data_IF_516454602270
#
_entry.id   IF_516454602270
#
_cell.length_a   1.000
_cell.length_b   1.000
_cell.length_c   1.000
_cell.angle_alpha   90.00
_cell.angle_beta   90.00
_cell.angle_gamma   90.00
#
_symmetry.space_group_name_H-M   'P 1'
#
loop_
_entity.id
_entity.type
_entity.pdbx_description
1 polymer ?
#
# COMPACT_ATOMS: atom_id res chain seq x y z
N UNK A 1 -28.76 -10.17 12.51
CA UNK A 1 -27.24 -10.55 12.73
C UNK A 1 -25.93 -11.09 11.53
N UNK A 2 -24.76 -10.72 11.56
CA UNK A 2 -23.72 -10.85 10.52
C UNK A 2 -23.45 -11.92 10.96
N UNK A 3 -22.51 -12.47 9.93
CA UNK A 3 -21.47 -13.63 9.76
C UNK A 3 -20.78 -13.98 10.93
N UNK A 4 -20.02 -12.83 11.50
CA UNK A 4 -19.43 -12.55 13.09
C UNK A 4 -20.67 -12.67 14.33
N UNK A 5 -21.38 -12.18 14.20
CA UNK A 5 -22.34 -12.48 15.21
C UNK A 5 -22.78 -11.03 15.30
N UNK A 6 -22.39 -9.84 14.87
CA UNK A 6 -23.01 -8.63 15.07
C UNK A 6 -23.95 -8.13 14.89
N UNK A 7 -25.08 -7.41 15.28
CA UNK A 7 -25.76 -6.61 14.06
C UNK A 7 -26.01 -6.47 13.14
N UNK A 8 -24.47 -5.43 12.72
CA UNK A 8 -24.58 -5.08 11.50
C UNK A 8 -22.77 -4.50 11.29
N UNK A 9 -22.78 -4.54 9.98
CA UNK A 9 -20.93 -4.12 9.51
C UNK A 9 -20.32 -2.78 9.41
N UNK A 10 -21.57 -1.75 9.44
CA UNK A 10 -21.27 -0.61 9.28
C UNK A 10 -19.79 0.48 9.44
N UNK A 11 -19.07 0.02 10.88
CA UNK A 11 -17.84 -0.02 11.32
C UNK A 11 -17.40 -0.59 10.67
N UNK A 12 -17.00 -1.36 10.02
CA UNK A 12 -16.06 -2.16 8.85
C UNK A 12 -15.81 -1.05 7.52
N UNK A 13 -17.27 -1.25 7.13
CA UNK A 13 -17.80 -0.31 5.56
C UNK A 13 -16.85 1.38 5.99
N UNK A 14 -17.58 1.40 7.24
CA UNK A 14 -17.02 2.71 7.25
C UNK A 14 -15.14 3.04 7.19
N UNK A 15 -14.51 2.13 7.47
CA UNK A 15 -13.02 1.91 7.86
C UNK A 15 -12.59 1.08 6.64
N UNK A 16 -13.33 0.45 5.87
CA UNK A 16 -12.75 0.81 4.29
C UNK A 16 -13.10 1.31 3.70
N UNK A 17 -14.24 2.18 3.48
CA UNK A 17 -14.58 3.48 2.68
C UNK A 17 -13.44 4.65 2.69
N UNK A 18 -13.56 5.00 4.32
CA UNK A 18 -12.13 5.94 4.33
C UNK A 18 -10.42 5.38 4.05
N UNK A 19 -10.08 4.44 4.16
CA UNK A 19 -8.89 3.64 3.64
C UNK A 19 -9.07 3.80 2.62
N UNK A 20 -10.20 2.74 1.93
CA UNK A 20 -10.05 3.05 0.12
C UNK A 20 -10.04 4.66 -0.26
N UNK A 21 -10.28 5.53 0.50
CA UNK A 21 -10.57 6.92 -0.24
C UNK A 21 -8.94 7.82 -0.58
N UNK A 22 -8.32 7.34 0.86
CA UNK A 22 -7.03 8.07 0.97
C UNK A 22 -6.37 7.37 -0.27
N UNK A 23 -6.15 6.26 -0.22
CA UNK A 23 -5.43 5.36 -1.39
C UNK A 23 -5.73 6.01 -3.14
N UNK A 24 -7.04 5.98 -2.99
CA UNK A 24 -7.67 6.08 -4.35
C UNK A 24 -7.22 7.80 -4.49
N UNK A 25 -7.26 8.29 -3.70
CA UNK A 25 -6.54 9.95 -3.80
C UNK A 25 -5.59 9.88 -4.44
N UNK A 26 -4.05 9.20 -3.61
CA UNK A 26 -3.37 9.49 -4.20
C UNK A 26 -3.05 8.80 -5.41
N UNK A 27 -3.81 7.41 -5.44
CA UNK A 27 -3.29 6.45 -6.81
C UNK A 27 -3.70 7.50 -8.09
N UNK A 28 -5.11 8.25 -7.94
CA UNK A 28 -5.15 9.40 -8.79
C UNK A 28 -4.77 10.61 -8.94
N UNK A 29 -4.26 10.84 -7.89
CA UNK A 29 -3.09 12.18 -7.94
C UNK A 29 -2.22 12.38 -9.06
N UNK A 30 -1.31 10.81 -9.07
CA UNK A 30 -0.16 10.78 -9.17
C UNK A 30 -0.31 10.98 -10.77
N UNK A 31 -1.59 10.65 -11.95
CA UNK A 31 -2.08 11.10 -12.94
C UNK A 31 -2.29 12.63 -12.95
N UNK A 32 -3.38 12.63 -12.13
CA UNK A 32 -3.79 13.95 -11.87
C UNK A 32 -2.75 15.67 -11.96
N UNK A 33 -2.11 15.11 -11.15
CA UNK A 33 -0.97 16.45 -10.78
C UNK A 33 -0.70 16.74 -12.35
N UNK A 34 0.44 15.88 -12.58
CA UNK A 34 1.09 16.52 -13.83
C UNK A 34 0.25 17.11 -15.07
N UNK A 35 -1.01 16.82 -15.10
CA UNK A 35 -1.97 17.06 -16.40
C UNK A 35 -2.42 18.45 -15.61
N UNK A 36 -1.92 19.28 -14.38
CA UNK A 36 -2.63 20.43 -13.69
C UNK A 36 -1.29 21.19 -13.61
N UNK A 37 -0.01 20.71 -13.96
CA UNK A 37 1.10 21.90 -14.40
C UNK A 37 1.08 21.82 -15.89
N UNK A 38 2.04 23.31 -16.06
CA UNK A 38 2.28 23.24 -17.67
C UNK A 38 3.07 22.01 -18.46
N UNK A 39 2.92 22.33 -19.71
CA UNK A 39 3.45 20.86 -20.15
C UNK A 39 4.65 20.98 -20.27
N UNK A 40 5.57 20.05 -20.32
CA UNK A 40 7.01 19.61 -20.47
C UNK A 40 7.69 20.82 -19.49
N UNK A 41 7.34 20.93 -18.14
CA UNK A 41 7.65 21.60 -17.21
C UNK A 41 8.42 20.88 -15.87
N UNK A 42 8.13 19.49 -15.78
CA UNK A 42 8.43 18.87 -14.78
C UNK A 42 9.82 17.72 -15.37
N UNK A 43 11.03 17.96 -15.32
CA UNK A 43 12.10 17.41 -15.84
C UNK A 43 12.65 15.59 -15.48
N UNK A 44 13.14 15.38 -16.10
CA UNK A 44 13.58 14.24 -15.16
C UNK A 44 14.36 14.61 -13.76
N UNK A 45 14.07 13.93 -13.19
CA UNK A 45 14.04 13.47 -11.90
C UNK A 45 14.66 12.28 -11.26
N UNK A 46 15.71 12.27 -10.04
CA UNK A 46 16.25 11.64 -9.18
C UNK A 46 16.65 11.83 -7.85
N UNK A 47 15.96 11.43 -6.81
CA UNK A 47 15.70 11.91 -5.46
C UNK A 47 16.61 10.46 -4.85
N UNK A 48 16.46 11.18 -3.37
CA UNK A 48 16.68 10.09 -2.39
C UNK A 48 15.20 9.89 -1.81
N UNK A 49 15.04 8.30 -1.48
CA UNK A 49 13.76 7.97 -0.81
C UNK A 49 13.56 8.59 1.07
N UNK A 50 12.58 8.69 1.27
CA UNK A 50 12.32 9.22 2.91
C UNK A 50 13.12 10.58 2.91
N UNK A 51 13.28 11.26 1.83
CA UNK A 51 13.81 12.81 2.21
C UNK A 51 13.01 13.81 1.12
N UNK A 52 13.22 14.88 1.70
CA UNK A 52 12.69 15.90 0.68
C UNK A 52 14.06 16.95 -0.19
N UNK A 53 13.68 16.33 -1.57
CA UNK A 53 15.10 16.97 -2.54
C UNK A 53 13.88 17.47 -3.31
N UNK A 54 13.51 17.99 -3.95
CA UNK A 54 13.28 19.29 -4.64
C UNK A 54 12.18 19.94 -4.30
N UNK A 55 12.46 20.84 -3.00
CA UNK A 55 11.58 21.51 -2.23
C UNK A 55 11.54 22.86 -2.80
N UNK A 56 12.58 23.49 -3.03
CA UNK A 56 13.02 24.20 -3.74
C UNK A 56 14.17 24.38 -4.57
N UNK A 57 14.46 25.03 -4.93
CA UNK A 57 15.79 25.43 -6.56
C UNK A 57 17.30 24.86 -5.64
N UNK A 58 17.39 25.25 -4.39
CA UNK A 58 18.47 24.74 -3.67
C UNK A 58 18.21 23.57 -2.92
N UNK A 59 17.43 22.79 -3.30
CA UNK A 59 17.27 21.64 -2.42
C UNK A 59 18.28 19.89 -2.79
N UNK A 60 18.81 19.35 -2.23
CA UNK A 60 19.34 18.30 -2.47
C UNK A 60 19.14 17.95 -4.07
N UNK A 61 17.95 17.34 -4.51
CA UNK A 61 17.83 16.59 -5.88
C UNK A 61 18.43 17.89 -6.80
N UNK A 62 18.23 19.35 -6.95
CA UNK A 62 18.81 19.97 -7.66
C UNK A 62 19.95 20.03 -7.86
N UNK A 63 20.94 19.78 -6.94
CA UNK A 63 22.32 19.78 -7.10
C UNK A 63 23.30 18.73 -8.20
N UNK A 64 24.24 18.63 -8.58
CA UNK A 64 24.75 18.20 -9.58
C UNK A 64 25.43 16.81 -8.62
N UNK A 65 24.92 15.73 -9.06
CA UNK A 65 25.67 14.33 -8.66
C UNK A 65 26.05 13.56 -9.89
N UNK A 66 27.27 12.62 -9.07
CA UNK A 66 28.15 12.71 -10.42
C UNK A 66 27.32 11.20 -11.17
N UNK A 67 27.64 11.27 -12.66
CA UNK A 67 27.34 10.18 -13.83
C UNK A 67 27.09 9.07 -13.35
N UNK A 68 28.23 8.32 -12.45
CA UNK A 68 28.13 7.18 -12.15
C UNK A 68 27.46 6.62 -10.59
N UNK A 69 25.86 7.82 -9.83
CA UNK A 69 25.90 7.72 -9.06
C UNK A 69 24.50 6.96 -8.64
N UNK A 70 24.30 5.73 -8.15
CA UNK A 70 23.37 5.19 -8.32
C UNK A 70 22.29 5.50 -7.69
N UNK A 71 22.34 6.73 -7.26
CA UNK A 71 20.49 8.08 -6.48
C UNK A 71 21.23 9.51 -7.12
N UNK A 72 20.50 10.19 -7.93
CA UNK A 72 20.90 11.60 -8.08
C UNK A 72 21.41 11.86 -9.70
N UNK A 73 21.04 12.72 -10.06
CA UNK A 73 22.18 12.92 -11.45
C UNK A 73 22.50 14.17 -11.44
N UNK A 74 23.36 14.85 -12.78
CA UNK A 74 23.52 15.66 -13.50
C UNK A 74 21.64 16.82 -13.50
N UNK A 75 21.36 17.34 -12.41
CA UNK A 75 19.85 17.61 -12.79
C UNK A 75 20.39 19.49 -13.26
N UNK A 76 21.31 19.65 -13.72
CA UNK A 76 21.28 21.22 -14.13
C UNK A 76 21.61 20.59 -15.78
N UNK A 77 21.72 19.69 -16.54
CA UNK A 77 21.16 18.87 -17.45
C UNK A 77 19.73 18.54 -18.07
N UNK A 78 19.09 18.69 -17.38
CA UNK A 78 17.35 18.21 -17.09
C UNK A 78 16.44 19.24 -16.99
N UNK A 79 17.41 20.68 -15.92
CA UNK A 79 16.20 21.76 -15.60
C UNK A 79 16.12 21.24 -14.31
N UNK A 80 16.28 22.54 -13.30
CA UNK A 80 16.10 22.52 -11.93
C UNK A 80 14.48 22.62 -11.70
N UNK A 81 13.79 21.95 -10.73
CA UNK A 81 12.57 21.49 -10.18
C UNK A 81 12.31 21.62 -8.66
N UNK A 82 10.92 22.76 -8.30
CA UNK A 82 10.81 22.73 -7.01
C UNK A 82 9.33 22.91 -7.12
N UNK A 83 9.06 21.61 -6.49
CA UNK A 83 7.51 21.67 -6.11
C UNK A 83 6.59 22.58 -5.31
N UNK A 84 7.27 23.58 -4.21
CA UNK A 84 7.04 24.97 -3.99
C UNK A 84 6.77 25.59 -4.30
N UNK A 85 6.43 25.60 -6.06
CA UNK A 85 6.93 26.59 -7.05
C UNK A 85 5.79 26.34 -7.98
N UNK A 86 5.12 25.08 -7.79
CA UNK A 86 3.63 24.70 -8.64
C UNK A 86 2.67 25.44 -7.69
N UNK A 87 1.18 24.68 -8.56
CA UNK A 87 0.28 24.57 -7.99
C UNK A 87 0.06 24.12 -6.36
N UNK A 88 -0.69 24.24 -5.57
CA UNK A 88 -1.15 23.57 -4.27
C UNK A 88 -1.05 22.65 -4.62
N UNK A 89 -2.30 22.11 -5.24
CA UNK A 89 -2.22 20.55 -5.30
C UNK A 89 -1.60 19.48 -5.78
N UNK A 90 -1.10 19.74 -7.47
CA UNK A 90 0.65 19.49 -7.35
C UNK A 90 1.61 19.64 -6.75
N UNK A 91 1.73 20.48 -6.07
CA UNK A 91 2.77 20.43 -4.78
C UNK A 91 2.70 19.64 -4.01
N UNK A 92 1.79 19.19 -3.50
CA UNK A 92 1.35 18.19 -2.31
C UNK A 92 0.95 17.39 -2.97
N UNK A 93 0.78 16.56 -4.47
CA UNK A 93 1.18 15.24 -4.57
C UNK A 93 2.48 15.06 -5.03
N UNK A 94 3.88 15.90 -5.63
CA UNK A 94 5.38 15.98 -5.47
C UNK A 94 5.84 15.74 -4.28
N UNK A 95 5.65 16.43 -3.22
CA UNK A 95 6.21 16.89 -2.23
C UNK A 95 5.89 15.37 -1.80
N UNK A 96 4.52 14.63 -1.70
CA UNK A 96 4.15 12.95 -1.06
C UNK A 96 5.14 11.86 -1.88
N UNK A 97 5.38 12.69 -3.19
CA UNK A 97 6.17 11.28 -4.12
C UNK A 97 7.88 11.68 -3.55
N UNK A 98 8.07 13.12 -3.51
CA UNK A 98 9.18 13.11 -3.25
C UNK A 98 9.83 12.54 -1.85
N UNK A 99 9.17 12.52 -0.83
CA UNK A 99 9.18 11.85 0.22
C UNK A 99 9.05 10.17 0.51
N UNK A 100 8.17 9.65 -0.52
CA UNK A 100 7.95 8.60 -0.33
C UNK A 100 9.06 7.40 -1.52
N UNK A 101 9.58 8.33 -2.62
CA UNK A 101 10.00 8.02 -3.73
C UNK A 101 11.03 8.58 -4.22
N UNK A 102 12.40 7.59 -4.70
CA UNK A 102 13.20 8.18 -5.35
C UNK A 102 13.18 9.00 -6.52
N UNK A 103 12.03 9.05 -6.75
CA UNK A 103 11.40 9.66 -8.18
C UNK A 103 12.50 9.21 -9.26
N UNK A 104 13.19 8.61 -9.65
CA UNK A 104 13.96 7.78 -10.85
C UNK A 104 12.81 8.32 -11.89
N UNK A 105 13.86 8.48 -12.62
CA UNK A 105 13.14 8.69 -13.87
C UNK A 105 13.05 7.86 -15.13
N UNK A 106 14.23 7.21 -15.33
CA UNK A 106 13.43 5.76 -15.92
C UNK A 106 13.18 4.75 -15.31
N UNK A 107 12.14 4.53 -14.36
CA UNK A 107 11.31 3.98 -13.25
C UNK A 107 10.04 4.81 -14.22
N UNK A 108 9.89 5.60 -13.78
CA UNK A 108 8.32 6.68 -13.82
C UNK A 108 8.25 6.69 -15.41
N UNK A 109 6.93 7.12 -15.45
CA UNK A 109 6.10 7.36 -16.62
C UNK A 109 5.64 8.97 -16.57
N UNK A 110 5.87 9.35 -17.88
CA UNK A 110 5.59 10.83 -17.77
C UNK A 110 4.11 10.50 -18.44
N UNK A 111 3.30 12.08 -17.65
CA UNK A 111 2.37 12.47 -18.59
C UNK A 111 2.37 13.97 -19.24
N UNK A 112 1.92 14.39 -20.22
CA UNK A 112 1.69 15.77 -20.87
C UNK A 112 3.88 16.41 -21.05
N UNK A 113 4.43 15.17 -21.04
CA UNK A 113 5.92 15.52 -21.23
C UNK A 113 5.99 16.01 -19.75
N UNK A 114 5.87 15.66 -18.26
CA UNK A 114 6.24 15.84 -17.12
C UNK A 114 6.48 14.62 -16.46
N UNK A 115 7.02 14.27 -16.02
CA UNK A 115 7.80 13.19 -15.19
C UNK A 115 6.70 13.13 -13.90
N UNK A 116 5.50 11.85 -14.00
CA UNK A 116 5.02 11.46 -12.48
C UNK A 116 5.79 11.55 -11.14
N UNK A 117 4.84 12.31 -10.81
CA UNK A 117 5.61 12.45 -8.94
C UNK A 117 6.28 10.93 -7.97
N UNK A 118 5.57 9.86 -8.39
CA UNK A 118 6.32 9.00 -7.72
C UNK A 118 6.79 7.54 -9.48
N UNK A 119 7.53 7.00 -9.41
CA UNK A 119 7.58 5.47 -9.95
C UNK A 119 6.89 4.64 -10.24
N UNK A 120 6.98 3.55 -11.25
CA UNK A 120 6.19 2.75 -11.67
C UNK A 120 5.53 1.27 -10.71
N UNK A 121 7.22 1.13 -9.73
CA UNK A 121 6.43 0.35 -8.41
C UNK A 121 5.65 1.02 -7.57
N UNK A 122 5.75 2.06 -7.43
CA UNK A 122 4.71 2.78 -6.32
C UNK A 122 3.20 3.32 -7.27
N UNK A 123 2.75 2.99 -8.34
CA UNK A 123 1.56 2.95 -8.51
C UNK A 123 0.94 1.39 -8.34
N UNK A 124 1.84 0.48 -8.31
CA UNK A 124 1.38 -0.73 -8.26
C UNK A 124 1.52 -0.84 -7.15
N UNK A 125 1.79 -0.44 -5.82
CA UNK A 125 1.77 -0.46 -4.46
C UNK A 125 0.30 0.02 -4.11
N UNK A 126 0.26 1.16 -4.59
CA UNK A 126 -0.95 2.28 -4.37
C UNK A 126 -2.48 1.52 -4.84
N UNK A 127 -2.53 0.68 -6.09
CA UNK A 127 -2.94 0.08 -6.74
C UNK A 127 -3.55 -0.99 -6.14
N UNK A 128 -2.41 -1.69 -5.51
CA UNK A 128 -3.19 -2.68 -4.82
C UNK A 128 -3.63 -2.41 -3.65
N UNK A 129 -3.19 -1.29 -2.81
CA UNK A 129 -3.18 -1.17 -1.43
C UNK A 129 -5.27 -0.56 -1.43
N UNK A 130 -5.65 0.10 -3.10
CA UNK A 130 -7.41 0.21 -3.03
C UNK A 130 -7.58 -0.75 -3.48
N UNK A 131 -7.07 -2.09 -4.30
CA UNK A 131 -7.70 -3.78 -4.46
C UNK A 131 -8.15 -3.77 -3.16
N UNK A 132 -7.05 -4.16 -2.01
CA UNK A 132 -7.28 -4.75 -0.72
C UNK A 132 -8.32 -4.09 0.26
N UNK A 133 -8.55 -2.64 -0.14
CA UNK A 133 -9.27 -2.17 0.48
C UNK A 133 -10.76 -1.92 0.33
N UNK A 134 -10.94 -1.90 -1.39
CA UNK A 134 -12.31 -2.24 -1.96
C UNK A 134 -12.65 -3.53 -1.53
N UNK A 135 -12.16 -4.72 -1.68
CA UNK A 135 -12.36 -5.92 -1.07
C UNK A 135 -12.60 -6.29 0.52
N UNK A 136 -11.89 -5.66 1.10
CA UNK A 136 -12.35 -5.62 2.59
C UNK A 136 -13.45 -4.65 2.97
N UNK A 137 -13.74 -3.47 2.11
CA UNK A 137 -15.48 -2.72 1.88
C UNK A 137 -16.20 -3.55 1.86
N UNK A 138 -15.99 -4.28 0.71
CA UNK A 138 -16.96 -5.15 -0.07
C UNK A 138 -17.36 -6.69 1.06
N UNK A 139 -16.54 -7.08 1.76
CA UNK A 139 -16.40 -8.76 2.39
C UNK A 139 -15.71 -8.78 3.93
N UNK A 140 -15.36 -7.63 4.35
CA UNK A 140 -14.77 -7.76 5.53
C UNK A 140 -15.80 -7.50 6.63
N UNK A 141 -15.60 -8.17 7.90
CA UNK A 141 -16.01 -8.32 8.95
C UNK A 141 -14.77 -8.33 10.06
N UNK A 142 -14.81 -7.70 11.15
CA UNK A 142 -14.63 -7.82 12.40
C UNK A 142 -14.55 -8.88 13.06
N UNK A 143 -13.63 -9.52 13.46
CA UNK A 143 -13.68 -11.47 13.59
C UNK A 143 -12.90 -11.29 15.07
N UNK A 144 -12.95 -10.43 16.28
CA UNK A 144 -12.29 -9.92 17.20
C UNK A 144 -10.20 -9.94 17.15
N UNK A 145 -9.94 -10.96 16.53
CA UNK A 145 -8.27 -10.53 16.37
C UNK A 145 -8.03 -10.11 14.63
N UNK A 146 -6.67 -9.48 14.24
CA UNK A 146 -6.53 -9.12 13.46
C UNK A 146 -6.91 -9.96 12.32
N UNK A 147 -5.75 -11.40 12.71
CA UNK A 147 -5.93 -12.43 11.74
C UNK A 147 -7.15 -12.89 11.50
N UNK A 148 -8.24 -12.98 12.13
CA UNK A 148 -9.41 -13.41 12.00
C UNK A 148 -10.41 -12.32 10.91
N UNK A 149 -10.45 -11.33 11.30
CA UNK A 149 -10.81 -10.20 10.53
C UNK A 149 -10.38 -9.94 9.31
N UNK A 150 -9.01 -10.23 9.23
CA UNK A 150 -8.12 -10.38 7.68
C UNK A 150 -8.64 -11.47 6.66
N UNK A 151 -8.76 -12.77 7.58
CA UNK A 151 -9.38 -13.82 6.41
C UNK A 151 -10.98 -13.52 6.85
N UNK A 152 -11.57 -12.62 7.07
CA UNK A 152 -12.86 -12.33 7.15
C UNK A 152 -13.24 -12.50 5.54
N UNK A 153 -12.38 -11.82 4.21
CA UNK A 153 -12.65 -11.41 3.11
C UNK A 153 -13.16 -12.98 1.96
N UNK A 154 -12.48 -14.11 2.78
CA UNK A 154 -12.90 -15.38 2.62
C UNK A 154 -14.13 -15.98 2.75
N UNK A 155 -14.89 -16.67 2.08
CA UNK A 155 -16.33 -17.54 2.68
C UNK A 155 -15.67 -18.63 3.56
N UNK A 156 -17.03 -18.60 4.35
CA UNK A 156 -16.63 -19.55 5.25
C UNK A 156 -16.61 -20.38 5.37
N UNK A 157 -17.37 -20.90 3.75
CA UNK A 157 -17.36 -22.95 3.98
C UNK A 157 -16.02 -22.67 3.76
N UNK A 158 -14.67 -22.24 3.15
CA UNK A 158 -13.32 -22.10 2.68
C UNK A 158 -12.44 -22.05 3.87
N UNK A 159 -12.96 -21.34 4.84
CA UNK A 159 -12.32 -21.28 6.03
C UNK A 159 -12.66 -22.59 7.19
N UNK A 160 -13.61 -23.03 6.84
CA UNK A 160 -14.12 -24.09 8.09
C UNK A 160 -12.99 -25.00 8.31
N UNK A 161 -11.95 -25.84 7.44
CA UNK A 161 -11.08 -26.50 7.63
C UNK A 161 -9.57 -25.59 8.36
N UNK A 162 -9.53 -24.68 7.82
CA UNK A 162 -8.68 -23.86 8.76
C UNK A 162 -9.03 -23.29 9.64
N UNK A 163 -9.49 -23.20 10.15
CA UNK A 163 -10.13 -23.06 11.64
C UNK A 163 -10.28 -24.11 12.46
N UNK A 164 -10.87 -25.27 11.82
CA UNK A 164 -11.27 -26.90 12.66
C UNK A 164 -9.72 -26.96 12.93
N UNK A 165 -8.39 -27.11 11.87
CA UNK A 165 -7.17 -27.44 11.82
C UNK A 165 -6.43 -26.70 12.72
N UNK A 166 -6.69 -25.14 13.51
CA UNK A 166 -6.18 -24.47 14.11
C UNK A 166 -4.94 -23.61 12.79
N UNK A 167 -4.97 -23.55 11.42
CA UNK A 167 -4.21 -23.23 10.77
C UNK A 167 -4.57 -22.00 10.29
N UNK A 168 -4.94 -20.98 11.32
CA UNK A 168 -5.02 -19.54 10.83
C UNK A 168 -4.16 -18.99 10.47
N UNK A 169 -3.32 -18.73 11.18
CA UNK A 169 -1.96 -17.98 11.91
C UNK A 169 -1.13 -18.54 10.34
N UNK A 170 -0.92 -19.96 9.65
CA UNK A 170 -0.43 -20.05 8.86
C UNK A 170 -0.82 -19.65 7.40
N UNK A 171 -2.10 -19.49 7.20
CA UNK A 171 -2.97 -19.17 6.21
C UNK A 171 -2.53 -17.38 5.90
N UNK A 172 -2.47 -17.05 6.89
CA UNK A 172 -2.55 -15.60 6.92
C UNK A 172 -0.59 -15.11 6.60
N UNK A 173 -0.02 -16.09 7.30
CA UNK A 173 1.54 -15.89 6.62
C UNK A 173 1.91 -16.58 5.73
N UNK A 174 0.81 -17.19 4.46
CA UNK A 174 1.24 -17.93 3.35
C UNK A 174 0.68 -16.79 2.50
N UNK A 175 -0.55 -15.85 2.81
CA UNK A 175 -1.20 -15.04 2.06
C UNK A 175 -0.44 -13.49 2.54
N UNK A 176 0.73 -13.37 3.52
CA UNK A 176 1.44 -12.43 3.00
C UNK A 176 2.33 -12.48 2.74
N UNK A 177 3.29 -14.10 2.56
CA UNK A 177 4.88 -14.46 1.51
C UNK A 177 4.90 -14.22 0.60
N UNK A 178 3.12 -14.14 -0.11
CA UNK A 178 3.18 -14.93 -1.64
C UNK A 178 2.88 -13.28 -1.85
N UNK A 179 2.48 -12.08 -1.14
CA UNK A 179 1.91 -11.19 -1.72
C UNK A 179 2.92 -10.19 -1.18
N UNK A 180 4.00 -10.37 -0.34
CA UNK A 180 5.43 -9.67 -0.16
C UNK A 180 6.75 -9.94 -1.09
N UNK A 181 7.18 -10.91 -1.04
CA UNK A 181 8.16 -11.67 -1.35
C UNK A 181 8.35 -11.20 -3.04
N UNK A 182 7.49 -11.15 -3.98
CA UNK A 182 7.71 -10.75 -4.97
C UNK A 182 8.52 -9.88 -5.46
N UNK A 183 7.83 -8.39 -4.68
CA UNK A 183 8.83 -7.34 -4.41
C UNK A 183 9.79 -6.83 -3.66
N UNK A 184 10.32 -7.96 -3.05
CA UNK A 184 11.69 -8.19 -2.44
C UNK A 184 12.02 -8.48 -3.17
N UNK A 185 12.00 -10.26 -3.82
CA UNK A 185 13.40 -10.47 -4.47
C UNK A 185 13.76 -9.59 -5.57
N UNK A 186 12.01 -8.56 -6.17
CA UNK A 186 12.73 -8.01 -7.32
C UNK A 186 13.84 -6.63 -7.21
N UNK A 187 13.53 -6.16 -5.87
CA UNK A 187 14.43 -5.06 -5.32
C UNK A 187 15.43 -5.64 -4.85
N UNK A 188 15.56 -6.49 -4.12
CA UNK A 188 17.00 -7.14 -3.64
C UNK A 188 18.02 -8.13 -4.98
N UNK A 189 17.70 -8.32 -6.04
CA UNK A 189 17.93 -8.91 -6.95
C UNK A 189 18.65 -7.55 -7.66
N UNK A 190 17.99 -6.36 -8.03
CA UNK A 190 18.40 -5.00 -8.37
C UNK A 190 19.77 -4.65 -7.72
N UNK A 191 19.44 -4.61 -6.39
CA UNK A 191 20.40 -3.99 -5.30
C UNK A 191 22.04 -5.35 -5.39
N UNK A 192 21.79 -6.42 -5.92
CA UNK A 192 23.23 -7.07 -5.90
C UNK A 192 23.52 -7.34 -7.24
N UNK A 193 22.72 -7.08 -8.43
CA UNK A 193 22.85 -8.03 -10.14
C UNK A 193 22.87 -6.37 -10.80
N UNK A 194 23.11 -6.67 -11.98
CA UNK A 194 23.00 -5.64 -13.26
C UNK A 194 21.33 -5.67 -13.61
N UNK A 195 20.61 -6.35 -13.57
CA UNK A 195 19.16 -6.59 -13.74
C UNK A 195 18.61 -5.40 -13.38
N UNK A 196 17.73 -4.82 -14.09
CA UNK A 196 16.65 -3.75 -14.06
C UNK A 196 15.30 -4.47 -14.26
N UNK A 197 14.71 -3.96 -13.29
CA UNK A 197 12.90 -4.00 -13.86
C UNK A 197 12.40 -3.43 -14.92
N UNK A 198 11.58 -4.03 -15.62
CA UNK A 198 10.75 -3.87 -16.42
C UNK A 198 9.38 -2.85 -15.78
N UNK A 199 9.26 -1.76 -16.43
CA UNK A 199 7.64 -1.35 -15.90
C UNK A 199 6.65 -2.21 -15.28
N UNK A 200 6.67 -3.40 -16.39
CA UNK A 200 5.71 -4.39 -16.52
C UNK A 200 6.22 -5.21 -14.62
N UNK A 201 7.51 -5.29 -15.04
CA UNK A 201 7.79 -6.04 -13.64
C UNK A 201 7.48 -5.07 -12.09
N UNK A 202 7.86 -3.85 -12.36
CA UNK A 202 7.66 -3.21 -11.16
C UNK A 202 6.08 -3.19 -10.51
N UNK A 203 5.27 -2.98 -11.73
CA UNK A 203 3.83 -3.21 -10.92
C UNK A 203 3.41 -4.30 -10.72
N UNK A 204 3.75 -5.62 -11.37
CA UNK A 204 3.35 -6.78 -11.21
C UNK A 204 3.59 -7.07 -9.50
N UNK A 205 5.36 -6.55 -9.36
CA UNK A 205 5.43 -6.98 -7.93
C UNK A 205 4.98 -6.09 -6.87
N UNK A 206 4.92 -4.84 -7.16
CA UNK A 206 4.26 -3.48 -6.09
C UNK A 206 2.59 -4.11 -6.25
N UNK A 207 1.85 -4.60 -7.12
CA UNK A 207 0.07 -4.58 -6.49
C UNK A 207 0.42 -5.46 -5.60
N UNK A 208 0.43 -6.93 -5.40
CA UNK A 208 0.54 -7.79 -4.36
C UNK A 208 0.87 -7.28 -3.30
N UNK A 209 2.28 -6.61 -2.89
CA UNK A 209 2.48 -6.11 -1.94
C UNK A 209 1.48 -4.94 -1.10
N UNK A 210 1.21 -3.95 -1.95
CA UNK A 210 0.32 -2.74 -1.62
C UNK A 210 -1.15 -3.42 -1.40
N UNK A 211 -1.38 -4.73 -1.95
CA UNK A 211 -2.81 -5.32 -2.01
C UNK A 211 -2.87 -6.38 -0.71
N UNK A 212 -1.95 -6.92 0.43
CA UNK A 212 -1.51 -7.17 1.40
C UNK A 212 -1.83 -6.27 2.65
N UNK A 213 -1.03 -4.81 2.31
CA UNK A 213 -0.98 -4.15 3.24
C UNK A 213 -2.17 -3.25 3.54
N UNK A 214 -2.68 -3.33 2.12
CA UNK A 214 -4.72 -2.43 2.19
C UNK A 214 -5.53 -3.00 2.86
N UNK A 215 -5.30 -4.72 2.68
CA UNK A 215 -5.82 -5.54 3.65
C UNK A 215 -5.59 -5.47 5.15
N UNK A 216 -4.25 -5.42 5.25
CA UNK A 216 -4.06 -5.61 6.95
C UNK A 216 -4.46 -4.38 7.59
N UNK A 217 -4.18 -3.33 7.08
CA UNK A 217 -4.61 -1.89 7.61
C UNK A 217 -6.04 -1.65 8.22
N UNK A 218 -7.19 -1.98 6.93
CA UNK A 218 -8.33 -2.24 6.85
C UNK A 218 -8.63 -3.02 8.24
N UNK A 219 -8.11 -4.73 8.30
CA UNK A 219 -8.69 -5.26 9.50
C UNK A 219 -7.97 -5.30 10.51
N UNK A 220 -6.69 -4.40 10.82
CA UNK A 220 -5.89 -3.81 12.00
C UNK A 220 -7.25 -2.56 12.48
N UNK A 221 -7.92 -1.89 11.88
CA UNK A 221 -8.46 -0.64 12.38
C UNK A 221 -9.81 -1.16 12.93
N UNK A 222 -10.22 -2.58 12.03
CA UNK A 222 -11.75 -3.00 12.30
C UNK A 222 -11.73 -4.37 13.42
N UNK A 223 -10.83 -4.94 14.10
CA UNK A 223 -10.80 -5.75 14.52
C UNK A 223 -10.67 -5.25 16.26
N UNK A 224 -11.91 -5.22 16.50
CA UNK A 224 -12.25 -4.97 17.89
C UNK A 224 -12.75 -5.82 18.70
N UNK A 225 -11.99 -5.89 19.80
CA UNK A 225 -13.47 -6.99 20.99
C UNK A 225 -14.05 -5.73 21.68
N UNK A 226 -14.05 -5.14 22.17
CA UNK A 226 -14.96 -3.93 22.58
C UNK A 226 -16.70 -4.08 21.91
N UNK A 227 -16.79 -4.42 20.29
CA UNK A 227 -17.90 -4.33 19.77
C UNK A 227 -18.67 -5.46 19.83
N UNK A 228 -17.84 -6.65 20.74
CA UNK A 228 -18.47 -8.31 21.14
C UNK A 228 -18.60 -7.91 22.76
N UNK A 229 -18.86 -6.96 23.30
CA UNK A 229 -18.65 -6.20 24.86
C UNK A 229 -17.37 -7.01 25.63
N UNK A 230 -16.69 -7.20 25.27
CA UNK A 230 -15.11 -7.79 25.35
C UNK A 230 -15.69 -9.37 25.84
N UNK A 231 -16.59 -9.90 25.30
CA UNK A 231 -16.93 -11.58 24.99
C UNK A 231 -16.76 -11.94 24.21
N UNK A 232 -15.93 -12.80 24.00
CA UNK A 232 -15.31 -13.73 22.96
C UNK A 232 -16.34 -15.01 22.58
N UNK A 233 -17.22 -15.14 23.47
CA UNK A 233 -17.92 -16.17 23.06
C UNK A 233 -19.20 -15.87 21.68
N UNK A 234 -19.87 -14.16 22.14
CA UNK A 234 -20.38 -13.72 20.83
C UNK A 234 -20.02 -13.66 19.96
N UNK A 235 -18.74 -14.24 19.26
CA UNK A 235 -17.83 -14.07 17.64
C UNK A 235 -18.38 -15.23 17.25
N UNK A 236 -18.70 -14.97 16.10
CA UNK A 236 -18.70 -16.34 14.82
C UNK A 236 -17.87 -16.48 14.58
N UNK A 237 -17.32 -17.97 14.32
CA UNK A 237 -16.43 -18.28 13.04
C UNK A 237 -16.47 -19.39 12.57
N UNK A 238 -15.75 -19.25 11.35
CA UNK A 238 -16.31 -20.52 10.42
C UNK A 238 -15.68 -22.01 11.50
N UNK A 239 -17.29 -22.57 10.96
CA UNK A 239 -16.94 -24.25 11.60
C UNK A 239 -17.65 -24.53 12.73
N UNK A 240 -17.46 -23.22 13.55
CA UNK A 240 -18.50 -23.10 14.42
C UNK A 240 -17.02 -23.35 15.64
N UNK A 241 -15.82 -22.90 15.14
CA UNK A 241 -14.85 -22.72 15.92
C UNK A 241 -15.08 -21.71 17.19
N UNK A 242 -14.36 -21.39 18.37
CA UNK A 242 -14.59 -20.62 19.14
C UNK A 242 -13.33 -20.07 20.19
N UNK A 243 -13.26 -19.08 20.47
CA UNK A 243 -11.95 -18.64 21.68
C UNK A 243 -12.00 -19.75 22.79
N UNK A 244 -10.93 -20.47 23.16
CA UNK A 244 -11.16 -20.87 24.09
C UNK A 244 -10.23 -19.78 25.53
N UNK A 245 -10.82 -19.69 26.53
CA UNK A 245 -9.92 -19.15 27.88
C UNK A 245 -9.02 -19.84 28.12
N UNK A 246 -7.69 -19.09 28.85
CA UNK A 246 -6.51 -20.25 28.68
C UNK A 246 -7.00 -21.34 30.37
N UNK A 247 -7.94 -21.27 30.49
CA UNK A 247 -8.02 -21.84 31.82
C UNK A 247 -8.59 -23.20 31.16
N UNK A 248 -9.46 -23.19 30.05
CA UNK A 248 -9.37 -24.51 29.26
C UNK A 248 -9.08 -25.62 28.75
N UNK A 249 -7.45 -25.19 29.25
CA UNK A 249 -6.42 -26.08 28.60
C UNK A 249 -5.53 -27.25 29.90
N UNK A 250 -6.12 -26.92 31.19
CA UNK A 250 -5.13 -27.71 32.40
C UNK A 250 -6.68 -28.77 32.86
N UNK A 251 -7.66 -28.83 32.10
CA UNK A 251 -8.40 -30.20 32.32
C UNK A 251 -8.44 -31.15 31.11
#
# INVERSE_FOLDING_TARGET
>A
MEINGLLDRKKEKKVGVIILGIFFFFLSSFFVAPLTVEKNTIPPLSGRANAFDYVTSQSWGNLNHADDAKIGHNQSEYGLFSWSEINPYAAFVYAFGDFNCHQKFERSWEINGNQMPVCVRDIGIFFGLVIGSLLFYLRGFNRWTIKDTMLSIFPDASLTKIYQKNKRWQSVLLLSFFSIVPLVVDGFLQLLTSYESTSTMRLVTGLPFGFIIGLYLCSSFSARPKAFTGDASLVRLPGGARFAHAQDHDE
#
